data_IF_761344495388
#
_entry.id   IF_761344495388
#
_cell.length_a   1.000
_cell.length_b   1.000
_cell.length_c   1.000
_cell.angle_alpha   90.00
_cell.angle_beta   90.00
_cell.angle_gamma   90.00
#
_symmetry.space_group_name_H-M   'P 1'
#
loop_
_entity.id
_entity.type
_entity.pdbx_description
1 polymer ?
#
# COMPACT_ATOMS: atom_id res chain seq x y z
N UNK A 1 -55.93 33.77 -0.24
CA UNK A 1 -55.25 32.88 -0.40
C UNK A 1 -54.43 32.66 -1.25
N UNK A 2 -52.89 32.90 -1.43
CA UNK A 2 -52.22 32.65 -2.67
C UNK A 2 -51.58 30.78 -2.46
N UNK A 3 -51.83 30.02 -2.95
CA UNK A 3 -51.28 28.65 -3.30
C UNK A 3 -49.45 28.62 -3.60
N UNK A 4 -48.75 28.33 -3.10
CA UNK A 4 -47.82 28.30 -3.53
C UNK A 4 -47.49 27.20 -3.78
N UNK A 5 -47.64 27.42 -5.48
CA UNK A 5 -46.97 26.29 -6.22
C UNK A 5 -45.72 26.05 -6.12
N UNK A 6 -45.23 24.72 -5.37
CA UNK A 6 -43.92 24.36 -5.05
C UNK A 6 -43.83 23.77 -6.16
N UNK A 7 -42.64 24.16 -6.94
CA UNK A 7 -42.58 23.60 -8.12
C UNK A 7 -41.67 22.02 -8.07
N UNK A 8 -41.63 21.16 -8.51
CA UNK A 8 -41.45 20.04 -8.29
C UNK A 8 -39.80 19.12 -9.03
N UNK A 9 -39.56 20.72 -10.18
CA UNK A 9 -38.36 20.76 -10.80
C UNK A 9 -37.08 21.08 -10.09
N UNK A 10 -37.44 21.69 -8.79
CA UNK A 10 -36.08 21.71 -8.21
C UNK A 10 -35.07 21.01 -7.40
N UNK A 11 -35.89 19.86 -6.89
CA UNK A 11 -35.48 18.86 -6.38
C UNK A 11 -34.60 17.58 -6.88
N UNK A 12 -34.67 17.70 -8.58
CA UNK A 12 -34.26 16.91 -9.23
C UNK A 12 -32.88 17.20 -9.81
N UNK A 13 -32.12 18.15 -9.61
CA UNK A 13 -31.18 19.00 -9.73
C UNK A 13 -30.04 18.39 -8.67
N UNK A 14 -29.92 18.18 -7.76
CA UNK A 14 -28.98 18.24 -6.07
C UNK A 14 -28.85 16.55 -6.07
N UNK A 15 -29.02 15.85 -6.88
CA UNK A 15 -28.93 14.12 -6.70
C UNK A 15 -27.93 13.58 -7.36
N UNK A 16 -27.15 14.38 -8.43
CA UNK A 16 -26.37 13.58 -9.67
C UNK A 16 -24.71 13.89 -9.06
N UNK A 17 -24.79 14.78 -7.66
CA UNK A 17 -23.31 15.38 -7.22
C UNK A 17 -22.33 14.26 -6.78
N UNK A 18 -22.88 13.01 -6.43
CA UNK A 18 -22.20 12.51 -5.16
C UNK A 18 -21.56 11.07 -6.11
N UNK A 19 -21.80 11.25 -7.25
CA UNK A 19 -21.02 10.14 -8.24
C UNK A 19 -19.45 9.90 -7.95
N UNK A 20 -18.57 11.09 -7.14
CA UNK A 20 -17.25 11.29 -7.29
C UNK A 20 -16.48 10.40 -6.39
N UNK A 21 -15.72 9.62 -6.91
CA UNK A 21 -14.56 8.59 -6.23
C UNK A 21 -15.06 8.03 -5.16
N UNK A 22 -15.72 7.02 -4.86
CA UNK A 22 -16.14 5.90 -4.21
C UNK A 22 -15.01 4.38 -4.72
N UNK A 23 -13.88 5.03 -3.53
CA UNK A 23 -13.27 3.69 -3.45
C UNK A 23 -14.10 2.37 -3.07
N UNK A 24 -13.91 1.68 -3.65
CA UNK A 24 -14.42 0.12 -2.53
C UNK A 24 -13.61 0.02 -1.15
N UNK A 25 -14.22 -0.65 -0.06
CA UNK A 25 -13.96 -0.74 1.05
C UNK A 25 -12.71 -1.51 1.32
N UNK A 26 -13.16 -2.64 0.12
CA UNK A 26 -11.48 -3.66 0.13
C UNK A 26 -10.35 -2.88 -0.60
N UNK A 27 -10.64 -1.82 -2.09
CA UNK A 27 -9.67 -0.92 -2.22
C UNK A 27 -8.73 -0.18 -1.12
N UNK A 28 -9.42 0.41 -0.61
CA UNK A 28 -9.26 1.18 0.86
C UNK A 28 -8.37 0.16 1.79
N UNK A 29 -8.57 -1.43 2.48
CA UNK A 29 -8.20 -1.58 2.54
C UNK A 29 -6.74 -2.00 2.07
N UNK A 30 -6.58 -2.67 0.82
CA UNK A 30 -5.30 -2.24 0.19
C UNK A 30 -4.59 -1.52 0.25
N UNK A 31 -5.00 -0.42 0.49
CA UNK A 31 -3.98 1.18 0.28
C UNK A 31 -3.37 1.33 1.36
N UNK A 32 -4.80 1.33 2.71
CA UNK A 32 -4.08 1.24 4.18
C UNK A 32 -2.89 0.29 4.40
N UNK A 33 -2.89 -0.77 3.64
CA UNK A 33 -1.69 -2.25 3.70
C UNK A 33 -0.84 -1.63 3.15
N UNK A 34 -0.41 -0.85 1.99
CA UNK A 34 0.75 -0.22 1.43
C UNK A 34 0.78 0.84 2.68
N UNK A 35 0.24 1.75 3.48
CA UNK A 35 0.94 2.42 4.44
C UNK A 35 1.38 1.63 5.29
N UNK A 36 0.83 1.08 5.67
CA UNK A 36 1.19 0.21 6.84
C UNK A 36 2.61 -0.50 6.62
N UNK A 37 2.51 -0.86 5.51
CA UNK A 37 3.99 -1.76 4.70
C UNK A 37 5.14 -0.75 4.90
N UNK A 38 4.95 0.52 4.20
CA UNK A 38 5.71 1.76 4.61
C UNK A 38 6.17 1.89 5.95
N UNK A 39 5.20 2.55 6.56
CA UNK A 39 5.14 2.77 8.29
C UNK A 39 6.32 1.40 8.73
N UNK A 40 6.12 0.20 8.58
CA UNK A 40 6.91 -0.86 9.30
C UNK A 40 8.41 -0.32 8.67
N UNK A 41 8.89 -0.60 7.48
CA UNK A 41 9.90 -0.28 6.95
C UNK A 41 10.59 1.25 7.55
N UNK A 42 9.66 1.89 7.66
CA UNK A 42 10.61 3.04 8.28
C UNK A 42 10.45 3.40 9.88
N UNK A 43 9.87 2.09 10.86
CA UNK A 43 10.15 1.79 12.14
C UNK A 43 11.01 0.64 11.99
N UNK A 44 11.55 0.14 11.00
CA UNK A 44 12.46 -1.12 11.07
C UNK A 44 11.92 -2.14 11.91
N UNK A 45 10.13 -2.54 11.64
CA UNK A 45 9.96 -2.89 12.79
C UNK A 45 9.11 -4.68 11.48
N UNK A 46 9.79 -6.14 11.92
CA UNK A 46 9.95 -6.89 10.89
C UNK A 46 8.33 -7.49 11.48
N UNK A 47 8.31 -7.55 12.57
CA UNK A 47 6.42 -7.96 13.19
C UNK A 47 5.82 -7.12 12.49
N UNK A 48 5.76 -6.31 12.35
CA UNK A 48 4.65 -5.08 11.95
C UNK A 48 4.69 -5.29 10.74
N UNK A 49 5.37 -5.35 9.90
CA UNK A 49 5.66 -5.85 8.13
C UNK A 49 4.98 -6.96 8.23
N UNK A 50 5.70 -8.01 8.65
CA UNK A 50 4.74 -9.77 9.11
C UNK A 50 3.21 -9.37 8.79
N UNK A 51 3.02 -8.71 9.50
CA UNK A 51 0.82 -8.57 9.72
C UNK A 51 0.69 -8.17 8.16
N UNK A 52 1.20 -7.60 7.22
CA UNK A 52 0.92 -6.57 5.82
C UNK A 52 1.26 -8.06 5.26
N UNK A 53 2.06 -9.20 4.90
CA UNK A 53 2.31 -9.89 3.55
C UNK A 53 1.87 -11.39 4.66
N UNK A 54 1.68 -12.19 3.60
CA UNK A 54 1.19 -13.18 3.76
C UNK A 54 2.27 -14.50 4.07
N UNK A 55 2.24 -15.39 4.79
CA UNK A 55 3.25 -16.61 4.79
C UNK A 55 3.98 -17.03 3.63
N UNK A 56 3.29 -17.25 2.55
CA UNK A 56 3.68 -17.51 1.42
C UNK A 56 4.45 -16.43 0.34
N UNK A 57 4.26 -15.21 0.75
CA UNK A 57 4.75 -14.23 0.05
C UNK A 57 6.31 -14.21 -0.75
N UNK A 58 6.28 -13.87 -1.86
CA UNK A 58 7.11 -13.83 -2.84
C UNK A 58 7.72 -12.80 -2.93
N UNK A 59 9.07 -11.73 -3.23
CA UNK A 59 9.29 -11.41 -4.08
C UNK A 59 10.32 -11.34 -5.00
N UNK A 60 10.40 -10.66 -6.54
CA UNK A 60 10.96 -10.45 -7.44
C UNK A 60 11.11 -12.21 -8.01
N UNK A 61 9.85 -12.44 -8.18
CA UNK A 61 9.63 -13.77 -8.83
C UNK A 61 10.47 -15.10 -8.31
N UNK A 62 10.41 -14.72 -6.80
CA UNK A 62 11.29 -15.91 -6.11
C UNK A 62 12.62 -15.81 -5.56
N UNK A 63 12.80 -14.79 -5.63
CA UNK A 63 14.57 -13.97 -5.76
C UNK A 63 14.70 -13.82 -3.93
N UNK A 64 13.14 -13.45 -3.58
CA UNK A 64 13.45 -13.19 -2.01
C UNK A 64 11.81 -13.83 -1.33
N UNK A 65 11.87 -14.50 -0.53
CA UNK A 65 10.83 -15.08 0.21
C UNK A 65 10.43 -14.23 2.15
N UNK A 66 9.32 -14.55 2.20
CA UNK A 66 9.14 -13.34 3.60
C UNK A 66 10.20 -13.89 4.62
N UNK A 67 10.68 -15.44 4.60
CA UNK A 67 11.84 -15.19 5.64
C UNK A 67 12.81 -14.18 5.16
N UNK A 68 13.29 -14.37 4.33
CA UNK A 68 14.69 -13.30 3.80
C UNK A 68 13.84 -11.94 3.98
N UNK A 69 13.28 -11.44 3.64
CA UNK A 69 12.67 -10.21 3.76
C UNK A 69 12.59 -9.30 5.11
N UNK A 70 11.45 -10.38 6.31
CA UNK A 70 11.60 -10.06 7.84
C UNK A 70 12.98 -10.34 8.56
N UNK A 71 13.73 -11.25 7.71
CA UNK A 71 15.27 -11.33 8.36
C UNK A 71 16.56 -10.12 8.17
N UNK A 72 15.97 -9.11 6.75
CA UNK A 72 16.73 -8.63 6.35
C UNK A 72 16.45 -6.97 7.34
N UNK A 73 15.02 -6.80 7.40
CA UNK A 73 14.27 -6.09 8.34
C UNK A 73 15.28 -6.09 9.51
N UNK A 74 15.13 -7.40 10.45
CA UNK A 74 15.71 -7.29 11.38
C UNK A 74 16.81 -6.86 11.94
N UNK A 75 17.67 -7.72 11.11
CA UNK A 75 19.53 -7.42 11.01
C UNK A 75 19.52 -5.71 10.40
N UNK A 76 18.70 -4.74 9.37
CA UNK A 76 18.27 -3.46 9.95
C UNK A 76 18.39 -2.96 11.79
N UNK A 77 17.31 -3.42 11.86
CA UNK A 77 17.43 -3.01 13.23
C UNK A 77 18.26 -3.24 14.24
N UNK A 78 18.98 -4.77 13.93
CA UNK A 78 19.84 -4.58 15.02
C UNK A 78 21.58 -3.84 14.56
N UNK A 79 21.37 -3.33 13.72
CA UNK A 79 22.25 -2.94 13.27
C UNK A 79 22.12 -1.05 13.51
N UNK A 80 20.77 -0.37 14.10
CA UNK A 80 20.27 0.48 13.78
C UNK A 80 20.18 1.45 12.94
N UNK A 81 19.89 0.89 11.83
CA UNK A 81 19.62 1.26 10.49
C UNK A 81 18.50 2.16 10.66
N UNK A 82 18.53 3.70 9.70
CA UNK A 82 17.36 4.01 9.40
C UNK A 82 16.72 3.60 8.06
N UNK A 83 15.59 4.19 8.27
CA UNK A 83 15.02 3.35 6.74
C UNK A 83 13.59 5.13 6.63
N UNK A 84 13.67 5.37 5.72
CA UNK A 84 12.72 6.67 5.24
C UNK A 84 12.37 6.02 3.56
N UNK A 85 10.98 5.92 3.63
CA UNK A 85 10.30 5.37 2.36
C UNK A 85 8.98 6.22 2.33
N UNK A 86 9.16 6.90 1.20
CA UNK A 86 8.44 7.82 0.14
C UNK A 86 7.67 6.93 -0.69
N UNK A 87 6.41 6.57 -0.81
CA UNK A 87 5.13 6.38 -1.91
C UNK A 87 4.96 7.59 -2.33
N UNK A 88 5.10 7.23 -3.74
CA UNK A 88 3.94 8.28 -4.67
C UNK A 88 2.55 7.55 -5.27
N UNK A 89 2.12 8.07 -6.01
CA UNK A 89 0.65 7.96 -6.62
C UNK A 89 0.70 6.39 -6.64
N UNK A 90 -0.33 5.61 -5.74
CA UNK A 90 -0.76 4.30 -6.21
C UNK A 90 -2.23 4.46 -6.58
N UNK A 91 -1.99 3.53 -7.89
CA UNK A 91 -2.87 2.88 -8.35
C UNK A 91 -3.47 1.61 -7.72
N UNK A 92 -4.85 1.20 -7.95
CA UNK A 92 -5.05 0.01 -7.19
C UNK A 92 -5.94 -0.56 -8.38
N UNK A 93 -6.06 -1.62 -8.75
CA UNK A 93 -6.73 -2.39 -9.67
C UNK A 93 -7.31 -3.51 -9.14
N UNK A 94 -8.68 -3.93 -9.17
CA UNK A 94 -9.74 -5.25 -8.93
C UNK A 94 -8.57 -5.90 -10.11
N UNK A 95 -8.15 -7.51 -9.77
CA UNK A 95 -8.46 -8.48 -10.64
C UNK A 95 -8.82 -9.89 -10.12
N UNK A 96 -10.33 -10.29 -10.10
CA UNK A 96 -11.10 -10.82 -10.07
C UNK A 96 -11.39 -10.63 -8.37
N UNK A 97 -10.80 -11.96 -7.36
CA UNK A 97 -10.83 -11.67 -6.32
C UNK A 97 -9.78 -10.99 -5.37
N UNK A 98 -8.78 -10.66 -6.49
CA UNK A 98 -7.26 -9.93 -5.97
C UNK A 98 -7.56 -8.59 -6.21
N UNK A 99 -6.25 -7.81 -5.95
CA UNK A 99 -5.81 -6.44 -6.27
C UNK A 99 -4.85 -6.19 -6.75
N UNK A 100 -4.13 -5.66 -7.60
CA UNK A 100 -2.70 -5.45 -8.25
C UNK A 100 -2.57 -3.69 -8.03
N UNK A 101 -1.25 -3.61 -7.05
CA UNK A 101 -1.54 -1.92 -6.50
C UNK A 101 0.07 -1.76 -7.70
N UNK A 102 0.24 -0.62 -8.14
CA UNK A 102 1.13 -0.07 -8.92
C UNK A 102 1.58 0.97 -8.09
N UNK A 103 2.57 1.30 -7.64
CA UNK A 103 3.30 2.91 -7.40
C UNK A 103 4.60 2.81 -7.17
N UNK A 104 5.61 4.43 -7.14
CA UNK A 104 6.93 4.34 -7.06
C UNK A 104 7.02 4.80 -5.47
N UNK A 105 8.81 3.78 -5.71
CA UNK A 105 8.99 4.10 -3.94
C UNK A 105 10.34 4.88 -3.99
N UNK A 106 10.68 5.45 -3.25
CA UNK A 106 11.93 6.37 -2.80
C UNK A 106 12.67 5.89 -1.44
N UNK A 107 13.06 5.01 -1.37
CA UNK A 107 13.98 4.52 -0.03
C UNK A 107 15.03 5.30 -0.02
N UNK A 108 15.31 5.71 1.19
CA UNK A 108 16.91 6.07 1.65
C UNK A 108 17.01 5.29 3.11
N UNK A 109 18.28 5.08 2.84
CA UNK A 109 18.43 3.93 4.08
C UNK A 109 20.06 4.55 4.66
N UNK A 110 20.28 4.57 5.96
CA UNK A 110 22.02 4.58 6.40
C UNK A 110 21.77 4.31 7.40
N UNK A 111 23.01 4.09 8.41
CA UNK A 111 23.21 4.22 9.88
C UNK A 111 24.13 4.90 10.00
N UNK A 112 24.74 4.86 11.88
CA UNK A 112 26.10 5.99 12.09
C UNK A 112 27.28 5.61 11.24
N UNK A 113 27.67 4.52 10.80
CA UNK A 113 28.41 3.71 10.14
C UNK A 113 28.65 3.75 8.82
N UNK A 114 27.42 4.14 7.99
CA UNK A 114 27.31 3.49 6.58
C UNK A 114 26.69 5.15 5.87
N UNK A 115 27.14 5.23 4.64
CA UNK A 115 26.90 6.69 3.54
C UNK A 115 25.23 6.46 3.55
N UNK A 116 24.57 7.44 3.63
CA UNK A 116 23.17 7.14 2.70
C UNK A 116 22.92 6.94 1.70
N UNK A 117 22.51 5.88 1.78
CA UNK A 117 22.04 5.26 0.44
C UNK A 117 20.57 5.55 -0.51
N UNK A 118 20.26 6.00 -1.72
CA UNK A 118 19.42 6.27 -2.43
C UNK A 118 18.66 5.90 -3.14
N UNK A 119 17.49 4.86 -3.10
CA UNK A 119 16.96 4.41 -4.65
C UNK A 119 15.72 4.00 -4.80
N UNK A 120 15.68 4.77 -6.24
CA UNK A 120 13.98 5.07 -6.53
C UNK A 120 13.58 3.63 -7.40
N UNK A 121 12.19 3.14 -7.02
CA UNK A 121 11.76 1.83 -7.80
C UNK A 121 10.30 1.99 -7.87
N UNK A 122 10.37 1.14 -9.19
CA UNK A 122 8.69 1.04 -9.49
C UNK A 122 8.35 0.11 -8.94
N UNK A 123 7.45 -0.35 -7.93
CA UNK A 123 6.94 -1.57 -7.50
C UNK A 123 5.23 -1.73 -7.95
N UNK A 124 5.49 -2.99 -7.84
CA UNK A 124 3.99 -3.89 -8.19
C UNK A 124 3.34 -4.70 -7.21
N UNK A 125 2.41 -5.03 -6.51
CA UNK A 125 2.37 -5.66 -5.47
C UNK A 125 1.34 -5.85 -5.30
N UNK A 126 0.70 -7.26 -5.41
CA UNK A 126 -0.73 -8.38 -5.72
C UNK A 126 -1.47 -8.75 -4.30
N UNK A 127 -2.47 -8.63 -4.18
CA UNK A 127 -3.14 -8.36 -2.84
C UNK A 127 -4.10 -9.29 -2.81
N UNK A 128 -4.08 -10.11 -2.00
CA UNK A 128 -5.61 -11.42 -1.75
C UNK A 128 -6.23 -10.93 0.05
N UNK A 129 -7.43 -11.66 -0.07
CA UNK A 129 -7.91 -11.55 1.49
C UNK A 129 -7.42 -13.20 2.18
N UNK A 130 -6.41 -12.88 3.06
CA UNK A 130 -6.35 -13.93 4.22
C UNK A 130 -6.86 -14.38 5.50
N UNK A 131 -7.83 -15.03 5.55
CA UNK A 131 -8.75 -14.39 6.58
C UNK A 131 -9.90 -12.93 6.33
N UNK A 132 -10.03 -12.28 7.32
CA UNK A 132 -10.39 -11.20 7.24
C UNK A 132 -9.60 -10.03 6.71
N UNK A 133 -8.29 -10.04 6.28
CA UNK A 133 -7.17 -9.13 5.83
C UNK A 133 -6.66 -9.52 5.18
N UNK A 134 -6.87 -8.03 4.01
CA UNK A 134 -5.76 -7.79 2.85
C UNK A 134 -4.82 -8.13 3.51
N UNK A 135 -3.72 -9.04 2.79
CA UNK A 135 -2.45 -8.82 2.58
C UNK A 135 -2.12 -9.43 1.55
N UNK A 136 -0.32 -8.75 1.38
CA UNK A 136 0.35 -8.44 0.37
C UNK A 136 0.79 -9.92 0.37
N UNK A 137 0.72 -10.80 -1.19
CA UNK A 137 1.44 -12.16 -1.24
C UNK A 137 2.49 -11.83 -2.20
N UNK A 138 2.93 -10.92 -3.44
CA UNK A 138 3.78 -10.75 -4.05
C UNK A 138 4.12 -9.74 -4.36
N UNK A 139 5.85 -9.04 -4.30
CA UNK A 139 5.62 -7.81 -4.83
C UNK A 139 6.96 -8.14 -5.77
N UNK A 140 6.83 -7.43 -6.91
CA UNK A 140 8.05 -7.01 -7.93
C UNK A 140 8.70 -5.55 -8.13
N UNK A 141 9.99 -5.08 -7.65
CA UNK A 141 10.50 -4.31 -7.81
C UNK A 141 11.37 -3.88 -8.91
N UNK A 142 11.66 -2.94 -9.55
CA UNK A 142 12.81 -2.72 -10.47
C UNK A 142 13.38 -0.88 -10.04
N UNK A 143 14.37 -0.95 -10.55
CA UNK A 143 15.25 0.27 -10.63
C UNK A 143 14.61 1.18 -11.17
N UNK A 144 14.43 2.47 -11.40
CA UNK A 144 14.28 3.52 -12.09
C UNK A 144 15.53 3.99 -12.34
#
# INVERSE_FOLDING_TARGET
MRKLLMNPLLCAVLALGLAACHRTPDESRVRQGIEAAQHAAEQVDASALGDVITDDFSGNNGELERRQLLGMLRAAAFRGETIHALTGSVTVEPRGDRYIARFTVTLTSGGKLLPAQIGVYEVETAWRKDGREWRCYSATWKSV
#
